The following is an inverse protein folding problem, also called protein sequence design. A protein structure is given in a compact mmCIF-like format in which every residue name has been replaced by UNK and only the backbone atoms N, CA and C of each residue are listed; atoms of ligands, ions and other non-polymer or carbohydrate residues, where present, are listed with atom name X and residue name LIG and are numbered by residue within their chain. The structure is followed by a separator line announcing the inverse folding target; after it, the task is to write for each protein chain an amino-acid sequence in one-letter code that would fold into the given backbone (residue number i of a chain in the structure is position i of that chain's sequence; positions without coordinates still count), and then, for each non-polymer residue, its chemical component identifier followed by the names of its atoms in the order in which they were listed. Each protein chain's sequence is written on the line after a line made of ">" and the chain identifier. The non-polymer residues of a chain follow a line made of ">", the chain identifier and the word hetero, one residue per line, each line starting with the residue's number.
data_IF_293309798690
#
_entry.id   IF_293309798690
#
_cell.length_a   1.000
_cell.length_b   1.000
_cell.length_c   1.000
_cell.angle_alpha   90.00
_cell.angle_beta   90.00
_cell.angle_gamma   90.00
#
_symmetry.space_group_name_H-M   'P 1'
#
loop_
_entity.id
_entity.type
_entity.pdbx_description
1 polymer ?
#
# COMPACT_ATOMS: atom_id res chain seq x y z
N UNK A 1 -36.49 32.51 12.96
CA UNK A 1 -35.28 31.69 13.88
C UNK A 1 -34.58 30.38 13.27
N UNK A 2 -33.78 30.82 12.44
CA UNK A 2 -33.47 30.20 11.35
C UNK A 2 -32.04 29.24 12.24
N UNK A 3 -32.05 28.20 12.44
CA UNK A 3 -30.66 27.43 12.90
C UNK A 3 -29.71 27.57 11.66
N UNK A 4 -28.57 28.19 11.76
CA UNK A 4 -27.51 28.13 10.86
C UNK A 4 -27.06 26.57 11.29
N UNK A 5 -27.02 25.73 10.62
CA UNK A 5 -26.24 24.24 10.54
C UNK A 5 -24.83 24.60 10.45
N UNK A 6 -23.92 25.20 11.49
CA UNK A 6 -22.35 25.42 10.56
C UNK A 6 -22.03 23.92 10.46
N UNK A 7 -21.94 23.29 9.07
CA UNK A 7 -21.52 22.13 8.86
C UNK A 7 -19.70 22.62 8.93
N UNK A 8 -19.40 21.98 10.03
CA UNK A 8 -17.92 22.68 10.74
C UNK A 8 -17.32 21.09 8.95
N UNK A 9 -16.32 22.27 8.33
CA UNK A 9 -15.85 22.01 7.43
C UNK A 9 -14.98 20.83 7.89
N UNK A 10 -15.03 19.77 7.83
CA UNK A 10 -14.27 18.60 7.94
C UNK A 10 -13.23 18.85 7.26
N UNK A 11 -11.82 18.87 7.69
CA UNK A 11 -10.47 19.07 7.24
C UNK A 11 -10.13 17.85 6.42
N UNK A 12 -10.54 17.47 5.14
CA UNK A 12 -9.76 16.31 4.34
C UNK A 12 -8.42 15.82 5.05
N UNK A 13 -8.42 14.84 5.60
CA UNK A 13 -7.31 14.05 6.12
C UNK A 13 -6.57 13.01 5.23
N UNK A 14 -5.45 13.47 4.91
CA UNK A 14 -4.48 12.02 3.88
C UNK A 14 -3.52 11.72 5.13
N UNK A 15 -3.48 10.32 5.40
CA UNK A 15 -2.32 9.71 5.86
C UNK A 15 -1.83 8.68 4.57
N UNK A 16 0.13 8.97 4.60
CA UNK A 16 0.16 8.42 3.41
C UNK A 16 1.38 7.50 4.63
N UNK A 17 1.25 6.31 4.49
CA UNK A 17 2.04 5.02 5.20
C UNK A 17 2.93 4.08 4.12
N UNK A 18 4.34 4.53 4.23
CA UNK A 18 5.49 3.99 3.36
C UNK A 18 6.38 2.86 4.29
N UNK A 19 6.98 2.34 3.72
CA UNK A 19 7.91 1.17 4.12
C UNK A 19 8.12 -0.11 3.82
N UNK A 20 8.94 -1.02 3.93
CA UNK A 20 9.75 -2.58 3.07
C UNK A 20 8.73 -3.61 3.69
N UNK A 21 8.74 -3.91 2.42
CA UNK A 21 7.55 -5.79 2.27
C UNK A 21 7.79 -5.98 3.79
N UNK A 22 6.65 -6.35 4.23
CA UNK A 22 6.27 -7.43 5.83
C UNK A 22 6.50 -6.27 7.22
N UNK A 23 6.72 -5.08 6.75
CA UNK A 23 6.62 -4.21 7.82
C UNK A 23 5.50 -4.00 8.52
N UNK A 24 4.26 -4.25 8.52
CA UNK A 24 3.02 -4.38 9.00
C UNK A 24 1.98 -3.22 8.52
N UNK A 25 2.44 -2.64 7.33
CA UNK A 25 1.76 -1.50 6.64
C UNK A 25 0.03 -1.68 6.15
N UNK A 26 0.22 -2.72 5.96
CA UNK A 26 -1.45 -3.34 5.48
C UNK A 26 -2.41 -3.36 6.59
N UNK A 27 -1.88 -3.87 7.73
CA UNK A 27 -2.78 -3.80 8.92
C UNK A 27 -2.70 -2.96 9.43
N UNK A 28 -1.70 -2.21 9.56
CA UNK A 28 -1.78 -0.63 10.32
C UNK A 28 -2.60 0.36 9.26
N UNK A 29 -1.99 0.46 8.23
CA UNK A 29 -3.30 1.46 7.19
C UNK A 29 -4.79 0.86 7.56
N UNK A 30 -5.33 -0.55 7.38
CA UNK A 30 -6.30 -0.80 7.44
C UNK A 30 -7.46 0.06 8.80
N UNK A 31 -6.58 -0.57 9.76
CA UNK A 31 -6.70 0.05 10.96
C UNK A 31 -7.16 1.18 11.36
N UNK A 32 -6.17 1.74 11.15
CA UNK A 32 -6.53 3.76 11.16
C UNK A 32 -6.97 4.02 10.30
N UNK A 33 -7.42 3.48 9.01
CA UNK A 33 -8.23 3.92 7.69
C UNK A 33 -9.56 3.88 8.52
N UNK A 34 -9.96 2.66 9.40
CA UNK A 34 -11.32 2.22 10.19
C UNK A 34 -11.66 3.01 11.39
N UNK A 35 -10.83 3.27 11.89
CA UNK A 35 -10.20 4.24 13.11
C UNK A 35 -10.93 5.89 12.65
N UNK A 36 -10.43 6.36 11.60
CA UNK A 36 -10.60 7.56 11.46
C UNK A 36 -11.48 7.88 10.32
N UNK A 37 -12.45 7.20 10.16
CA UNK A 37 -13.93 6.10 9.21
C UNK A 37 -13.50 7.08 7.40
N UNK A 38 -12.35 6.47 7.03
CA UNK A 38 -11.91 7.20 5.80
C UNK A 38 -11.90 5.87 4.78
N UNK A 39 -11.78 5.81 3.74
CA UNK A 39 -11.21 5.12 2.87
C UNK A 39 -9.66 4.72 2.56
N UNK A 40 -9.27 3.15 2.98
CA UNK A 40 -8.18 2.56 2.74
C UNK A 40 -7.63 2.44 1.06
N UNK A 41 -6.57 3.02 0.91
CA UNK A 41 -6.08 2.81 -0.50
C UNK A 41 -4.45 2.13 -0.86
N UNK A 42 -4.67 0.82 -0.35
CA UNK A 42 -3.21 -0.12 -0.77
C UNK A 42 -2.86 0.32 -2.21
N UNK A 43 -1.98 0.79 -2.47
CA UNK A 43 -1.52 1.22 -3.90
C UNK A 43 -0.86 -0.15 -4.55
N UNK A 44 -0.27 -0.77 -3.82
CA UNK A 44 0.24 -2.52 -4.00
C UNK A 44 -0.84 -3.34 -4.64
N UNK A 45 -2.06 -3.47 -4.52
CA UNK A 45 -3.12 -4.46 -4.80
C UNK A 45 -2.78 -3.40 -6.34
N UNK A 46 -2.91 -2.47 -6.68
CA UNK A 46 -3.00 -2.08 -8.02
C UNK A 46 -1.98 -2.68 -9.28
N UNK A 47 -0.41 -2.76 -8.55
CA UNK A 47 0.19 -3.45 -8.96
C UNK A 47 0.47 -5.09 -9.20
N UNK A 48 -0.38 -5.47 -8.30
CA UNK A 48 -0.82 -7.02 -7.74
C UNK A 48 -1.91 -7.41 -8.91
N UNK A 49 -3.11 -6.55 -9.01
CA UNK A 49 -3.90 -7.31 -10.11
C UNK A 49 -3.67 -6.86 -11.67
N UNK A 50 -2.48 -6.20 -12.00
CA UNK A 50 -2.07 -6.00 -13.42
C UNK A 50 -1.42 -6.99 -13.25
N UNK A 51 -0.18 -7.37 -12.47
CA UNK A 51 0.80 -8.41 -12.56
C UNK A 51 -0.01 -9.85 -12.75
N UNK A 52 -1.12 -9.79 -12.03
CA UNK A 52 -1.94 -10.86 -12.56
C UNK A 52 -2.47 -10.66 -13.50
N UNK A 53 -3.37 -9.89 -14.42
CA UNK A 53 -3.19 -9.41 -15.82
C UNK A 53 -2.68 -10.14 -16.61
N UNK A 54 -1.43 -9.58 -16.25
CA UNK A 54 0.27 -9.94 -17.16
C UNK A 54 0.27 -11.57 -17.07
N UNK A 55 -0.15 -12.65 -16.57
CA UNK A 55 0.33 -13.91 -15.94
C UNK A 55 -0.68 -14.15 -16.26
N UNK A 56 -2.18 -14.30 -16.53
CA UNK A 56 -3.32 -14.30 -17.06
C UNK A 56 -3.51 -14.32 -18.85
N UNK A 57 -2.63 -13.48 -19.09
CA UNK A 57 -2.41 -13.37 -20.39
C UNK A 57 -1.53 -13.55 -21.05
N UNK A 58 -0.32 -14.67 -20.55
CA UNK A 58 0.95 -15.48 -20.34
C UNK A 58 2.18 -14.69 -21.59
N UNK A 59 1.86 -13.04 -20.19
CA UNK A 59 2.52 -11.95 -21.56
C UNK A 59 3.97 -11.80 -19.63
N UNK A 60 5.29 -11.58 -20.63
CA UNK A 60 5.96 -11.89 -19.60
C UNK A 60 6.36 -10.36 -18.70
N UNK A 61 6.21 -10.63 -17.67
CA UNK A 61 6.50 -9.31 -16.59
C UNK A 61 7.52 -7.85 -17.10
N UNK A 62 8.66 -8.83 -17.05
CA UNK A 62 9.54 -7.99 -17.73
C UNK A 62 9.48 -6.92 -19.07
N UNK A 63 9.04 -7.52 -19.76
CA UNK A 63 8.52 -6.56 -21.21
C UNK A 63 7.60 -5.78 -20.85
N UNK A 64 7.98 -4.32 -20.96
CA UNK A 64 7.21 -3.28 -20.60
C UNK A 64 5.94 -2.80 -21.88
N UNK A 65 6.35 -3.37 -22.79
CA UNK A 65 5.48 -3.38 -24.41
C UNK A 65 4.10 -4.47 -24.16
N UNK A 66 4.48 -5.30 -23.69
CA UNK A 66 3.88 -6.39 -23.62
C UNK A 66 3.01 -6.21 -21.93
N UNK A 67 3.37 -5.59 -21.03
CA UNK A 67 2.88 -5.59 -19.88
C UNK A 67 1.76 -4.09 -20.29
N UNK A 68 2.12 -3.00 -20.65
CA UNK A 68 1.55 -1.44 -21.44
C UNK A 68 0.31 -2.02 -22.39
N UNK A 69 0.44 -2.95 -23.11
CA UNK A 69 -0.28 -3.80 -23.95
C UNK A 69 -1.44 -4.27 -22.64
N UNK A 70 -1.34 -5.20 -22.15
CA UNK A 70 -2.22 -6.08 -21.63
C UNK A 70 -2.54 -4.57 -20.45
N UNK A 71 -2.38 -3.43 -20.01
CA UNK A 71 -2.67 -3.16 -18.53
C UNK A 71 -3.28 -1.59 -19.74
N UNK A 72 -3.39 -1.81 -21.13
CA UNK A 72 -5.08 -1.17 -21.88
C UNK A 72 -5.79 -1.50 -22.02
N UNK A 73 -6.05 -2.61 -22.06
CA UNK A 73 -7.32 -3.80 -22.04
C UNK A 73 -7.55 -4.03 -20.59
N UNK A 74 -6.80 -3.52 -19.38
CA UNK A 74 -7.40 -3.52 -17.70
C UNK A 74 -7.78 -2.58 -17.29
N UNK A 75 -9.38 -2.64 -16.49
CA UNK A 75 -9.40 -1.91 -15.05
C UNK A 75 -9.24 -2.50 -13.65
N UNK A 76 -8.94 -1.66 -13.40
CA UNK A 76 -8.59 -1.80 -11.53
C UNK A 76 -9.10 -1.73 -10.93
N UNK A 77 -10.10 -1.43 -9.83
CA UNK A 77 -11.18 -0.44 -8.95
C UNK A 77 -10.94 -1.54 -7.96
N UNK A 78 -11.03 -0.97 -6.74
CA UNK A 78 -11.27 -1.84 -5.24
C UNK A 78 -12.18 -0.87 -4.86
N UNK A 79 -13.14 -2.24 -3.98
CA UNK A 79 -14.30 -1.77 -2.86
C UNK A 79 -14.22 -2.17 -1.83
N UNK A 80 -14.14 -1.15 -0.86
CA UNK A 80 -13.19 -1.93 0.20
C UNK A 80 -11.98 -2.55 0.19
N UNK A 81 -12.32 -3.59 1.04
CA UNK A 81 -10.70 -4.44 0.94
C UNK A 81 -10.68 -5.59 -0.47
N UNK A 82 -11.52 -5.26 -1.10
CA UNK A 82 -11.77 -6.10 -2.83
C UNK A 82 -11.38 -5.45 -3.55
N UNK A 83 -10.23 -6.05 -4.38
CA UNK A 83 -9.63 -5.43 -5.77
C UNK A 83 -10.71 -6.32 -6.62
N UNK A 84 -10.95 -5.59 -7.68
CA UNK A 84 -11.51 -5.95 -8.83
C UNK A 84 -10.67 -5.53 -9.87
N UNK A 85 -10.48 -6.92 -11.04
CA UNK A 85 -9.93 -6.67 -12.15
C UNK A 85 -11.12 -6.66 -13.32
N UNK A 86 -11.45 -5.92 -14.07
CA UNK A 86 -12.30 -5.92 -15.49
C UNK A 86 -13.89 -6.19 -14.09
N UNK A 87 -13.79 -5.89 -13.25
CA UNK A 87 -15.41 -6.09 -12.47
C UNK A 87 -15.14 -7.56 -11.71
N UNK A 88 -14.57 -8.37 -11.75
CA UNK A 88 -14.35 -9.30 -11.25
C UNK A 88 -13.60 -9.32 -9.67
N UNK A 89 -13.75 -9.82 -8.61
CA UNK A 89 -13.11 -9.95 -7.51
C UNK A 89 -11.61 -11.10 -8.15
N UNK A 90 -10.56 -10.20 -8.13
CA UNK A 90 -9.16 -10.90 -7.48
C UNK A 90 -8.64 -11.17 -6.22
N UNK A 91 -9.01 -10.11 -5.11
CA UNK A 91 -8.43 -10.61 -3.96
C UNK A 91 -7.40 -11.53 -3.45
N UNK A 92 -8.09 -12.88 -3.49
CA UNK A 92 -7.49 -13.94 -3.06
C UNK A 92 -6.05 -14.31 -3.94
N UNK A 93 -6.38 -14.14 -5.64
CA UNK A 93 -5.79 -14.61 -6.35
C UNK A 93 -4.40 -13.17 -6.42
N UNK A 94 -4.65 -12.33 -6.03
CA UNK A 94 -3.23 -11.16 -6.35
C UNK A 94 -2.17 -11.37 -5.40
N UNK A 95 -3.01 -12.22 -4.15
CA UNK A 95 -1.82 -12.64 -3.25
C UNK A 95 -0.80 -14.29 -3.65
N UNK A 96 -1.45 -14.27 -4.18
CA UNK A 96 -0.68 -15.51 -4.92
C UNK A 96 0.63 -15.85 -4.75
N UNK A 97 1.63 -16.68 -5.00
CA UNK A 97 3.11 -16.70 -5.27
C UNK A 97 3.96 -16.45 -6.47
N UNK A 98 2.70 -16.39 -7.54
CA UNK A 98 3.31 -16.09 -8.99
C UNK A 98 3.03 -15.06 -9.08
N UNK A 99 2.51 -14.37 -8.22
CA UNK A 99 1.96 -12.94 -8.79
C UNK A 99 2.78 -11.91 -7.44
N UNK A 100 3.39 -12.38 -6.56
CA UNK A 100 4.58 -11.43 -5.74
C UNK A 100 5.62 -11.54 -5.98
N UNK A 101 6.30 -13.10 -7.51
CA UNK A 101 7.37 -13.08 -8.32
C UNK A 101 7.33 -12.20 -8.99
N UNK A 102 6.36 -11.66 -9.91
CA UNK A 102 6.11 -10.90 -11.29
C UNK A 102 6.07 -9.41 -10.68
N UNK A 103 5.24 -8.77 -9.68
CA UNK A 103 4.94 -7.74 -9.28
C UNK A 103 6.15 -6.71 -8.98
N UNK A 104 7.35 -7.00 -8.46
CA UNK A 104 8.70 -6.09 -8.93
C UNK A 104 8.60 -5.52 -9.98
N UNK A 105 8.41 -6.51 -11.08
CA UNK A 105 9.19 -6.29 -12.77
C UNK A 105 8.04 -5.27 -13.35
N UNK A 106 6.63 -5.74 -12.98
CA UNK A 106 5.78 -4.88 -13.31
C UNK A 106 5.62 -3.19 -12.74
N UNK A 107 6.29 -3.40 -11.39
CA UNK A 107 6.26 -1.84 -10.56
C UNK A 107 7.39 -0.92 -11.34
N UNK A 108 8.65 -2.11 -11.81
CA UNK A 108 10.00 -1.37 -12.37
C UNK A 108 9.72 -0.76 -13.60
N UNK A 109 8.43 -0.43 -14.50
CA UNK A 109 8.42 -0.14 -15.65
C UNK A 109 7.78 1.49 -15.44
N UNK A 110 8.02 2.71 -16.21
CA UNK A 110 7.79 3.71 -16.16
C UNK A 110 6.41 4.16 -16.44
N UNK A 111 6.32 3.65 -17.83
CA UNK A 111 4.72 3.45 -18.52
C UNK A 111 3.79 3.38 -17.54
N UNK A 112 3.91 2.14 -16.56
CA UNK A 112 2.98 0.92 -15.60
C UNK A 112 2.40 2.54 -14.56
N UNK A 113 3.69 2.69 -14.01
CA UNK A 113 3.98 3.51 -12.66
C UNK A 113 2.64 4.78 -13.09
N UNK A 114 3.38 5.29 -14.37
CA UNK A 114 2.17 6.77 -14.75
C UNK A 114 0.68 6.86 -14.63
N UNK A 115 0.74 5.43 -15.28
CA UNK A 115 -0.85 5.38 -15.37
C UNK A 115 -1.32 4.67 -13.78
N UNK A 116 -0.75 3.94 -13.14
CA UNK A 116 -1.27 3.45 -12.23
C UNK A 116 -1.50 4.49 -10.51
N UNK A 117 -0.26 5.80 -10.36
CA UNK A 117 -0.68 6.86 -10.16
C UNK A 117 -1.81 7.71 -10.62
N UNK A 118 -2.06 7.73 -11.70
CA UNK A 118 -3.76 8.58 -11.62
C UNK A 118 -4.98 7.61 -11.33
N UNK A 119 -4.87 6.20 -11.28
CA UNK A 119 -5.67 5.07 -10.70
C UNK A 119 -5.93 5.28 -8.90
N UNK A 120 -4.69 5.26 -8.66
CA UNK A 120 -4.42 5.21 -6.93
C UNK A 120 -5.08 6.90 -6.58
N UNK A 121 -4.08 7.88 -7.13
CA UNK A 121 -4.78 9.25 -7.00
C UNK A 121 -6.23 9.48 -7.12
N UNK A 122 -7.21 9.16 -7.96
CA UNK A 122 -8.44 8.81 -8.17
C UNK A 122 -9.10 8.12 -7.08
N UNK A 123 -8.27 7.14 -6.15
CA UNK A 123 -9.05 6.53 -5.05
C UNK A 123 -9.05 6.95 -3.92
N UNK A 124 -8.45 8.20 -3.71
CA UNK A 124 -8.14 9.17 -2.91
C UNK A 124 -9.56 9.71 -2.22
N UNK A 125 -10.44 10.01 -3.45
CA UNK A 125 -11.24 10.63 -3.02
C UNK A 125 -11.49 12.16 -2.01
N UNK A 126 -12.55 12.73 -2.12
CA UNK A 126 -12.87 14.03 -1.07
C UNK A 126 -12.80 13.85 0.04
N UNK A 127 -13.20 12.94 0.57
CA UNK A 127 -13.16 12.18 1.60
C UNK A 127 -12.11 12.29 3.03
N UNK A 128 -10.80 12.20 1.61
CA UNK A 128 -9.70 11.81 2.44
C UNK A 128 -9.18 9.86 2.28
N UNK A 129 -8.51 10.01 2.74
CA UNK A 129 -8.04 8.38 2.89
C UNK A 129 -6.83 8.16 3.88
N UNK A 130 -6.39 6.92 3.52
CA UNK A 130 -5.43 6.39 4.13
C UNK A 130 -4.70 5.49 3.21
N UNK A 131 -3.16 6.12 2.92
CA UNK A 131 -2.82 5.60 1.25
C UNK A 131 -1.43 4.88 1.75
N UNK A 132 -1.39 3.23 1.34
CA UNK A 132 0.07 2.53 1.75
C UNK A 132 1.11 2.26 0.76
N UNK A 133 1.85 2.18 0.65
CA UNK A 133 2.67 1.66 -0.20
C UNK A 133 4.10 1.99 -0.13
N UNK A 134 4.75 2.41 -0.94
CA UNK A 134 6.46 2.38 -0.87
C UNK A 134 7.15 3.95 -1.18
N UNK A 135 5.99 4.57 -2.11
CA UNK A 135 6.61 5.75 -2.56
C UNK A 135 4.80 7.07 -2.41
N UNK A 136 3.88 6.01 -1.68
CA UNK A 136 3.05 6.87 -1.26
C UNK A 136 3.02 8.36 -0.87
N UNK A 137 3.74 8.60 -0.14
CA UNK A 137 4.41 9.91 0.65
C UNK A 137 5.80 10.98 -0.14
N UNK A 138 5.44 10.56 -1.50
CA UNK A 138 6.26 11.09 -2.29
C UNK A 138 5.58 11.13 -3.57
N UNK A 139 4.86 10.53 -4.09
CA UNK A 139 4.62 10.29 -5.46
C UNK A 139 2.98 10.30 -5.49
N UNK A 140 2.00 9.51 -4.80
CA UNK A 140 0.58 9.51 -5.08
C UNK A 140 -0.14 10.48 -4.14
N UNK A 141 -0.04 11.01 -3.19
CA UNK A 141 -0.29 12.14 -1.80
C UNK A 141 1.06 12.91 -1.11
N UNK A 142 1.80 13.50 -1.88
CA UNK A 142 2.93 14.13 -1.70
C UNK A 142 2.79 15.14 -0.99
N UNK A 143 1.26 15.58 -1.01
CA UNK A 143 0.50 16.80 0.39
C UNK A 143 0.03 16.02 1.44
N UNK A 144 0.19 14.79 1.67
CA UNK A 144 -0.55 14.08 2.54
C UNK A 144 -0.19 14.85 3.87
N UNK A 145 -1.98 14.91 4.93
CA UNK A 145 -1.14 15.75 6.04
C UNK A 145 -0.69 14.95 7.00
N UNK A 146 -0.36 13.59 7.13
CA UNK A 146 0.71 12.94 8.03
C UNK A 146 1.65 11.80 7.17
N UNK A 147 2.60 11.63 6.85
CA UNK A 147 3.79 11.07 6.58
C UNK A 147 4.39 9.89 7.20
N UNK A 148 4.35 9.12 7.04
CA UNK A 148 4.47 7.68 8.39
C UNK A 148 5.57 6.41 7.43
N UNK A 149 6.77 6.40 7.79
CA UNK A 149 7.75 5.40 7.45
C UNK A 149 7.89 4.14 8.62
N UNK A 150 7.08 3.21 7.82
CA UNK A 150 6.78 2.00 9.04
C UNK A 150 8.20 1.18 8.74
N UNK A 151 8.82 0.86 9.84
CA UNK A 151 9.95 -0.54 9.86
C UNK A 151 9.70 -1.25 10.46
N UNK A 152 10.71 -2.43 10.49
CA UNK A 152 10.65 -3.42 11.45
C UNK A 152 11.88 -4.46 10.65
N UNK A 153 12.72 -5.00 12.00
CA UNK A 153 13.51 -6.15 11.95
C UNK A 153 13.72 -7.04 11.03
N UNK A 154 14.19 -7.23 10.23
CA UNK A 154 13.83 -8.20 9.08
C UNK A 154 13.67 -10.06 9.30
N UNK A 155 14.15 -10.31 10.69
CA UNK A 155 13.56 -11.45 11.63
C UNK A 155 11.91 -11.44 11.58
N UNK A 156 11.26 -10.01 12.10
CA UNK A 156 9.98 -9.66 13.10
C UNK A 156 9.26 -9.70 11.07
N UNK A 157 9.98 -9.22 10.48
CA UNK A 157 9.42 -9.43 8.99
C UNK A 157 8.79 -11.02 8.02
N UNK A 158 9.88 -11.64 8.70
CA UNK A 158 10.21 -13.08 8.23
C UNK A 158 9.23 -13.72 8.78
N UNK A 159 8.86 -14.28 9.96
CA UNK A 159 7.87 -14.64 10.48
C UNK A 159 6.33 -13.83 10.19
N UNK A 160 6.42 -12.97 9.99
CA UNK A 160 4.95 -11.94 10.01
C UNK A 160 4.55 -12.71 8.52
N UNK A 161 5.71 -12.59 7.58
CA UNK A 161 5.26 -13.29 5.82
C UNK A 161 4.65 -14.46 6.22
N UNK A 162 5.98 -15.35 7.29
CA UNK A 162 5.53 -17.07 7.22
C UNK A 162 3.83 -17.07 7.51
N UNK A 163 3.35 -16.07 8.69
CA UNK A 163 2.00 -16.65 9.34
C UNK A 163 0.96 -16.35 8.18
N UNK A 164 1.16 -14.99 7.46
CA UNK A 164 0.35 -14.53 6.19
C UNK A 164 -0.42 -15.46 5.12
N UNK A 165 1.27 -16.25 5.07
CA UNK A 165 1.06 -17.48 4.17
C UNK A 165 0.90 -18.55 4.09
N UNK A 166 0.30 -19.07 5.78
CA UNK A 166 -0.35 -19.97 6.35
C UNK A 166 0.68 -21.26 6.27
N UNK A 167 2.33 -20.65 6.17
CA UNK A 167 3.71 -21.66 6.28
C UNK A 167 4.43 -21.53 7.72
N UNK A 168 3.25 -21.44 8.67
CA UNK A 168 4.22 -22.28 10.24
C UNK A 168 4.41 -23.49 10.10
N UNK A 169 5.30 -23.78 9.51
CA UNK A 169 6.40 -24.78 9.27
C UNK A 169 7.44 -25.36 8.66
N UNK A 170 7.07 -25.37 7.08
CA UNK A 170 7.44 -25.78 5.64
C UNK A 170 8.05 -25.19 4.55
N UNK A 171 8.26 -23.93 5.20
CA UNK A 171 9.52 -23.02 4.78
C UNK A 171 10.26 -22.36 6.04
N UNK A 172 12.03 -22.76 5.54
CA UNK A 172 12.65 -22.18 6.45
C UNK A 172 12.49 -20.52 6.62
N UNK A 173 12.72 -19.78 8.01
CA UNK A 173 12.53 -18.58 7.91
C UNK A 173 13.73 -17.32 7.34
N UNK A 174 15.00 -18.25 6.73
CA UNK A 174 15.97 -17.86 6.40
C UNK A 174 15.80 -17.42 4.93
N UNK A 175 15.21 -18.71 4.27
CA UNK A 175 14.42 -18.53 2.75
C UNK A 175 13.51 -16.81 2.34
N UNK A 176 12.56 -17.19 3.44
CA UNK A 176 11.64 -16.21 3.60
C UNK A 176 12.30 -14.72 3.69
N UNK A 177 12.90 -14.32 4.75
CA UNK A 177 13.86 -13.79 5.17
C UNK A 177 14.88 -13.36 3.34
N UNK A 178 15.20 -14.25 2.88
CA UNK A 178 16.07 -13.52 1.53
C UNK A 178 15.12 -13.05 0.73
N UNK A 179 14.15 -13.92 0.54
CA UNK A 179 13.05 -13.42 -0.77
C UNK A 179 12.44 -11.65 -0.20
N UNK A 180 12.10 -11.39 0.94
CA UNK A 180 11.81 -10.48 1.49
C UNK A 180 12.94 -9.18 0.95
N UNK A 181 14.51 -9.70 1.49
CA UNK A 181 15.60 -8.94 1.14
C UNK A 181 15.63 -8.18 -0.26
N UNK A 182 15.17 -9.83 -1.52
CA UNK A 182 15.67 -9.33 -2.81
C UNK A 182 14.40 -8.58 -3.19
N UNK A 183 13.72 -8.79 -2.71
CA UNK A 183 12.23 -7.93 -2.64
C UNK A 183 12.59 -6.71 -2.96
N UNK A 184 12.68 -6.29 -1.43
CA UNK A 184 13.24 -4.97 -0.91
C UNK A 184 14.43 -4.05 -1.94
N UNK A 185 15.35 -4.83 -2.16
CA UNK A 185 15.86 -4.65 -3.29
C UNK A 185 15.70 -4.41 -4.62
N UNK A 186 14.76 -5.05 -5.30
CA UNK A 186 14.10 -4.89 -6.32
C UNK A 186 13.23 -3.74 -6.72
N UNK A 187 12.62 -3.27 -5.30
CA UNK A 187 11.79 -2.39 -5.17
C UNK A 187 12.49 -0.86 -4.81
N UNK A 188 13.66 -0.85 -4.22
CA UNK A 188 14.85 0.54 -3.99
C UNK A 188 14.44 1.47 -4.93
N UNK A 189 14.46 1.21 -6.41
CA UNK A 189 14.34 2.59 -6.86
C UNK A 189 13.13 3.26 -7.07
N UNK A 190 11.86 2.75 -6.31
CA UNK A 190 10.77 2.67 -6.22
C UNK A 190 10.17 2.76 -4.67
N UNK A 191 11.07 2.72 -3.74
CA UNK A 191 10.90 3.13 -2.26
C UNK A 191 11.89 4.11 -1.79
N UNK A 192 10.74 5.46 -1.90
CA UNK A 192 11.28 6.78 -0.93
C UNK A 192 10.84 6.93 0.35
N UNK A 193 11.59 7.12 1.31
CA UNK A 193 10.94 7.92 2.26
C UNK A 193 10.77 9.41 2.12
N UNK A 194 9.65 9.80 2.42
CA UNK A 194 9.61 11.49 2.32
C UNK A 194 10.85 11.96 3.73
N UNK A 195 11.46 13.16 3.19
CA UNK A 195 12.55 13.72 3.96
C UNK A 195 11.14 13.83 5.24
N UNK A 196 9.78 14.51 5.57
CA UNK A 196 8.92 14.71 6.38
C UNK A 196 8.21 13.83 7.10
N UNK A 197 8.40 12.76 6.75
CA UNK A 197 7.87 11.28 6.91
C UNK A 197 8.50 10.77 8.76
N UNK A 198 7.26 10.77 9.58
CA UNK A 198 7.47 10.34 11.10
C UNK A 198 8.06 8.69 10.64
N UNK A 199 8.98 8.28 11.59
CA UNK A 199 9.40 6.73 11.26
C UNK A 199 9.07 6.25 12.69
N UNK A 200 8.50 4.59 12.56
CA UNK A 200 7.91 4.20 13.30
C UNK A 200 8.30 2.52 13.48
N UNK A 201 8.38 1.95 14.32
CA UNK A 201 9.56 0.80 14.16
C UNK A 201 7.89 -0.09 14.97
N UNK A 202 7.67 -1.23 14.16
CA UNK A 202 6.18 -1.86 14.35
C UNK A 202 6.67 -2.84 15.13
N UNK A 203 7.87 -3.52 15.59
CA UNK A 203 7.81 -4.53 16.34
C UNK A 203 8.01 -3.83 17.92
N UNK A 204 7.85 -2.48 17.93
CA UNK A 204 8.08 -2.00 19.11
C UNK A 204 6.70 -1.82 20.18
N UNK A 205 5.53 -2.44 19.22
CA UNK A 205 3.77 -2.31 20.04
C UNK A 205 2.97 -3.14 19.38
N UNK A 206 1.99 -3.30 19.94
CA UNK A 206 0.89 -3.98 18.80
C UNK A 206 0.38 -2.72 18.05
N UNK A 207 -0.59 -3.13 17.43
CA UNK A 207 -1.07 -2.78 15.97
C UNK A 207 -2.40 -1.75 16.77
N UNK A 208 -2.57 -1.65 17.85
CA UNK A 208 -3.82 -0.65 18.50
C UNK A 208 -2.52 0.40 19.27
N UNK A 209 -1.66 0.10 19.72
CA UNK A 209 -0.58 0.99 20.18
C UNK A 209 -0.17 1.87 19.12
N UNK A 210 0.25 1.22 18.12
CA UNK A 210 1.08 2.13 16.62
C UNK A 210 -0.31 2.72 16.47
N UNK A 211 -1.37 2.35 16.25
CA UNK A 211 -2.45 2.76 15.21
C UNK A 211 -2.92 4.48 16.61
N UNK A 212 -2.55 4.14 17.58
CA UNK A 212 -3.30 5.29 18.60
C UNK A 212 -1.68 6.70 18.43
N UNK A 213 -0.77 5.87 18.69
CA UNK A 213 0.78 6.96 18.47
C UNK A 213 0.60 7.53 17.03
N UNK A 214 -0.05 6.97 15.83
CA UNK A 214 -0.39 7.98 14.94
C UNK A 214 -1.45 8.73 14.88
N UNK A 215 -2.69 8.57 15.62
CA UNK A 215 -3.86 9.16 15.89
C UNK A 215 -3.25 10.82 16.24
N UNK A 216 -2.61 10.21 17.39
CA UNK A 216 -1.84 11.24 18.35
C UNK A 216 -0.93 12.22 17.36
N UNK A 217 -0.24 11.74 16.92
CA UNK A 217 0.78 12.63 15.40
C UNK A 217 0.02 13.56 14.61
N UNK A 218 -1.16 12.70 14.11
CA UNK A 218 -2.09 13.36 13.38
C UNK A 218 -3.08 14.81 14.02
N UNK A 219 -3.48 14.39 15.14
CA UNK A 219 -3.66 15.70 15.81
C UNK A 219 -3.09 16.81 16.40
N UNK A 220 -1.72 15.92 16.41
CA UNK A 220 -0.48 17.45 16.85
C UNK A 220 -0.32 18.15 15.46
N UNK A 221 -0.85 17.56 13.92
CA UNK A 221 -0.63 18.30 12.99
C UNK A 221 -1.60 19.00 12.93
N UNK A 222 -2.70 18.57 12.89
CA UNK A 222 -3.95 19.23 11.94
C UNK A 222 -4.12 20.68 12.62
N UNK A 223 -3.68 20.38 14.86
CA UNK A 223 -3.49 21.67 15.52
C UNK A 223 -2.86 23.18 15.45
N UNK A 224 -1.61 22.37 14.66
CA UNK A 224 -0.36 23.78 14.22
C UNK A 224 -0.53 24.47 13.25
N UNK A 225 -1.69 23.86 11.79
CA UNK A 225 -1.84 24.57 10.98
C UNK A 225 -3.01 25.12 11.16
#
# INVERSE_FOLDING_TARGET
>A
MTGTDSAAERTTVVVAIDGPAGSGKSTIARSLAERLEVPHVDTGAYYRALALAVLRAGADPADEDAVVRVMSGSHVDRKGDHTLLNGVDVEADIRSDAVDASVSAVASHPAVRSRLVEWQRNAVGPAGAVVEGRDAATVIVPDATLKVWLTAPAAVRARRRAQQQGMAGDRPLERISGDLVARDHADRNNTFRAADAVEIDTAAGSVDQIVNGIVDLLDSHVRRC
#
